data_IF_134485105317
#
_entry.id   IF_134485105317
#
_cell.length_a   1.000
_cell.length_b   1.000
_cell.length_c   1.000
_cell.angle_alpha   90.00
_cell.angle_beta   90.00
_cell.angle_gamma   90.00
#
_symmetry.space_group_name_H-M   'P 1'
#
loop_
_entity.id
_entity.type
_entity.pdbx_description
1 polymer ?
#
# COMPACT_ATOMS: atom_id res chain seq x y z
N UNK A 1 7.44 16.76 -10.78
CA UNK A 1 8.01 15.72 -10.65
C UNK A 1 8.76 15.51 -9.36
N UNK A 2 9.65 16.23 -9.60
CA UNK A 2 10.59 16.39 -7.91
C UNK A 2 9.80 15.44 -6.90
N UNK A 3 9.54 17.15 -6.56
CA UNK A 3 8.24 16.66 -5.11
C UNK A 3 7.87 15.70 -4.84
N UNK A 4 7.04 15.00 -6.32
CA UNK A 4 6.45 13.51 -6.47
C UNK A 4 7.52 12.75 -5.94
N UNK A 5 8.72 12.56 -6.61
CA UNK A 5 9.71 11.77 -6.21
C UNK A 5 10.27 11.51 -5.08
N UNK A 6 10.57 12.94 -4.23
CA UNK A 6 11.34 13.11 -3.34
C UNK A 6 10.11 12.49 -1.92
N UNK A 7 9.32 12.37 -2.19
CA UNK A 7 7.70 11.81 -1.05
C UNK A 7 8.03 10.48 -1.36
N UNK A 8 7.80 9.65 -2.48
CA UNK A 8 8.41 8.47 -2.51
C UNK A 8 9.76 7.87 -2.04
N UNK A 9 10.70 8.99 -2.27
CA UNK A 9 12.05 8.14 -1.44
C UNK A 9 11.37 8.81 -0.16
N UNK A 10 11.47 9.36 0.84
CA UNK A 10 10.90 9.87 2.33
C UNK A 10 10.08 8.71 2.67
N UNK A 11 9.48 8.21 1.63
CA UNK A 11 8.12 7.12 1.95
C UNK A 11 9.04 5.85 2.61
N UNK A 12 9.83 5.51 1.76
CA UNK A 12 11.36 4.05 1.67
C UNK A 12 11.82 4.40 2.76
N UNK A 13 12.47 5.60 2.94
CA UNK A 13 13.25 5.92 4.35
C UNK A 13 12.80 6.15 5.59
N UNK A 14 11.20 6.16 5.39
CA UNK A 14 10.57 6.50 7.00
C UNK A 14 10.26 4.65 6.47
N UNK A 15 10.01 4.18 6.23
CA UNK A 15 9.64 2.43 6.28
C UNK A 15 10.47 1.59 6.66
N UNK A 16 12.29 2.00 5.92
CA UNK A 16 13.29 1.95 6.12
C UNK A 16 13.74 1.84 8.12
N UNK A 17 13.65 3.29 8.37
CA UNK A 17 13.31 3.82 9.80
C UNK A 17 12.62 2.60 10.34
N UNK A 18 11.62 2.18 10.37
CA UNK A 18 10.39 1.06 11.10
C UNK A 18 10.75 0.08 10.68
N UNK A 19 11.48 -0.32 9.78
CA UNK A 19 11.88 -1.88 9.91
C UNK A 19 13.38 -1.86 10.89
N UNK A 20 14.44 -1.08 10.41
CA UNK A 20 15.65 -1.04 11.19
C UNK A 20 15.04 -0.93 12.35
N UNK A 21 13.75 -0.72 13.20
CA UNK A 21 13.95 -0.81 14.61
C UNK A 21 13.24 -1.49 14.80
N UNK A 22 11.95 -1.93 14.49
CA UNK A 22 11.68 -3.43 14.38
C UNK A 22 12.07 -4.58 14.34
N UNK A 23 13.16 -5.04 13.93
CA UNK A 23 14.22 -5.87 13.64
C UNK A 23 15.43 -6.21 15.17
N UNK A 24 15.38 -4.85 16.28
CA UNK A 24 16.03 -4.78 16.64
C UNK A 24 15.82 -4.96 18.41
N UNK A 25 14.05 -4.33 18.19
CA UNK A 25 13.26 -4.63 19.51
C UNK A 25 12.80 -5.75 19.81
N UNK A 26 13.24 -6.44 20.79
CA UNK A 26 12.06 -7.47 21.52
C UNK A 26 10.23 -7.87 21.73
N UNK A 27 10.23 -8.60 21.85
CA UNK A 27 8.79 -8.51 21.06
C UNK A 27 8.00 -8.34 22.74
N UNK A 28 9.21 -8.66 24.13
CA UNK A 28 8.40 -8.54 24.88
C UNK A 28 8.67 -6.96 25.30
N UNK A 29 9.39 -6.05 25.00
CA UNK A 29 10.11 -5.29 25.47
C UNK A 29 8.86 -4.11 25.75
N UNK A 30 8.71 -3.84 26.99
CA UNK A 30 7.79 -3.47 27.82
C UNK A 30 8.14 -1.26 26.97
N UNK A 31 7.11 -0.74 26.97
CA UNK A 31 7.35 0.76 26.64
C UNK A 31 6.61 1.88 27.99
N UNK A 32 8.05 2.78 28.07
CA UNK A 32 7.78 3.75 28.70
C UNK A 32 6.63 4.57 28.44
N UNK A 33 5.70 5.44 28.96
CA UNK A 33 4.90 6.23 28.06
C UNK A 33 5.19 7.63 27.27
N UNK A 34 6.19 7.88 27.35
CA UNK A 34 7.35 8.95 26.56
C UNK A 34 7.83 7.97 25.15
N UNK A 35 7.88 7.02 25.36
CA UNK A 35 8.34 6.30 24.39
C UNK A 35 7.70 5.51 23.31
N UNK A 36 6.53 5.80 24.13
CA UNK A 36 4.93 5.04 23.58
C UNK A 36 4.49 6.27 22.60
N UNK A 37 4.76 7.87 23.09
CA UNK A 37 4.12 8.83 22.99
C UNK A 37 4.85 8.99 21.13
N UNK A 38 6.39 9.03 21.10
CA UNK A 38 7.21 9.13 20.33
C UNK A 38 6.87 8.60 18.84
N UNK A 39 6.69 6.78 20.10
CA UNK A 39 6.32 6.05 18.47
C UNK A 39 5.02 5.85 17.62
N UNK A 40 3.86 6.64 18.41
CA UNK A 40 2.73 6.84 18.38
C UNK A 40 2.87 8.21 16.96
N UNK A 41 3.32 9.25 17.62
CA UNK A 41 3.58 10.00 16.43
C UNK A 41 4.29 9.68 15.30
N UNK A 42 5.57 9.07 15.42
CA UNK A 42 5.70 8.92 14.18
C UNK A 42 4.61 7.84 13.29
N UNK A 43 4.19 6.94 13.68
CA UNK A 43 3.63 6.35 12.90
C UNK A 43 2.49 6.94 12.33
N UNK A 44 1.55 7.54 13.35
CA UNK A 44 1.03 8.64 12.32
C UNK A 44 1.37 10.01 11.57
N UNK A 45 2.74 10.26 11.97
CA UNK A 45 3.39 11.29 10.75
C UNK A 45 3.97 10.16 9.35
N UNK A 46 4.05 8.97 9.45
CA UNK A 46 4.01 8.28 8.24
C UNK A 46 2.56 7.82 8.14
N UNK A 47 1.70 7.34 8.23
CA UNK A 47 0.14 7.62 8.07
C UNK A 47 -0.58 8.73 7.14
N UNK A 48 0.21 10.16 7.74
CA UNK A 48 0.05 11.25 7.15
C UNK A 48 0.68 11.64 5.58
N UNK A 49 1.69 10.71 5.87
CA UNK A 49 2.62 10.96 4.76
C UNK A 49 2.30 10.09 3.84
N UNK A 50 2.09 8.90 3.91
CA UNK A 50 1.58 8.40 3.13
C UNK A 50 0.11 8.54 2.47
N UNK A 51 -0.52 8.91 3.22
CA UNK A 51 -2.46 8.63 2.60
C UNK A 51 -2.13 10.82 2.42
N UNK A 52 -1.98 11.73 2.69
CA UNK A 52 -1.49 12.72 2.36
C UNK A 52 -0.70 13.41 1.61
N UNK A 53 0.45 13.60 1.78
CA UNK A 53 1.52 13.82 0.90
C UNK A 53 1.74 13.15 -0.59
N UNK A 54 1.57 11.65 0.06
CA UNK A 54 2.64 10.99 -1.77
C UNK A 54 0.96 11.32 -2.67
N UNK A 55 0.07 11.10 -2.09
CA UNK A 55 -1.34 11.15 -3.58
C UNK A 55 -1.67 12.96 -3.96
N UNK A 56 -1.24 13.66 -2.99
CA UNK A 56 -1.48 15.22 -3.62
C UNK A 56 -0.31 15.59 -4.35
N UNK A 57 0.87 14.90 -3.80
CA UNK A 57 2.17 15.28 -4.62
C UNK A 57 2.46 14.69 -6.17
N UNK A 58 1.27 13.11 -6.30
CA UNK A 58 1.39 13.01 -7.42
C UNK A 58 0.25 13.31 -8.66
N UNK A 59 -1.36 13.96 -8.02
CA UNK A 59 -1.83 14.69 -8.42
C UNK A 59 -1.43 16.40 -8.85
N UNK A 60 -0.66 16.66 -7.97
CA UNK A 60 0.19 17.90 -8.61
C UNK A 60 0.78 18.10 -9.57
N UNK A 61 1.43 16.84 -9.40
CA UNK A 61 2.41 16.37 -10.75
C UNK A 61 1.71 16.12 -11.73
N UNK A 62 0.51 15.48 -12.07
CA UNK A 62 -0.42 14.85 -13.23
C UNK A 62 -1.09 16.27 -13.58
N UNK A 63 -1.38 17.25 -13.31
CA UNK A 63 -2.15 17.80 -13.31
C UNK A 63 -1.14 19.44 -14.01
N UNK A 64 -0.26 19.49 -13.32
CA UNK A 64 1.10 20.40 -13.77
C UNK A 64 2.27 20.22 -14.88
N UNK A 65 2.67 19.48 -15.26
CA UNK A 65 3.79 18.72 -15.58
C UNK A 65 3.06 17.92 -16.88
N UNK A 66 1.98 17.04 -16.52
CA UNK A 66 1.70 15.95 -17.47
C UNK A 66 0.38 16.49 -18.38
N UNK A 67 0.00 17.68 -17.69
CA UNK A 67 -1.10 18.60 -18.17
C UNK A 67 -2.66 17.58 -18.48
N UNK A 68 -3.00 16.36 -17.65
CA UNK A 68 -3.75 15.89 -17.48
C UNK A 68 -5.21 16.19 -17.16
N UNK A 69 -5.35 17.68 -17.70
CA UNK A 69 -6.36 18.24 -17.41
C UNK A 69 -7.73 17.53 -18.19
N UNK A 70 -8.77 18.12 -17.63
CA UNK A 70 -10.23 17.80 -18.20
C UNK A 70 -10.35 17.79 -19.58
N UNK A 71 -10.17 18.98 -20.62
CA UNK A 71 -9.95 19.32 -21.68
C UNK A 71 -8.93 17.95 -22.65
N UNK A 72 -8.25 17.39 -21.89
CA UNK A 72 -7.71 16.23 -23.04
C UNK A 72 -8.16 14.67 -22.71
N UNK A 73 -9.18 14.69 -24.02
CA UNK A 73 -9.76 13.82 -24.33
C UNK A 73 -8.72 12.53 -25.09
N UNK A 74 -8.99 11.27 -23.91
CA UNK A 74 -7.98 9.94 -24.59
C UNK A 74 -9.02 9.46 -25.68
N UNK A 75 -7.86 9.97 -26.68
CA UNK A 75 -8.60 9.27 -28.14
C UNK A 75 -8.28 7.99 -28.50
N UNK A 76 -9.09 7.58 -29.18
CA UNK A 76 -9.12 6.10 -29.80
C UNK A 76 -9.02 5.89 -30.91
N UNK A 77 -8.52 4.85 -31.35
CA UNK A 77 -8.45 4.61 -32.93
C UNK A 77 -9.44 5.04 -34.14
N UNK A 78 -9.00 6.37 -34.79
CA UNK A 78 -10.42 6.35 -36.04
C UNK A 78 -10.75 5.19 -36.58
N UNK A 79 -11.71 5.16 -36.67
CA UNK A 79 -12.42 4.33 -37.77
C UNK A 79 -13.13 4.55 -38.71
N UNK A 80 -13.87 4.45 -40.07
CA UNK A 80 -14.50 5.36 -40.80
C UNK A 80 -15.64 5.25 -40.77
N UNK A 81 -16.35 5.36 -39.31
CA UNK A 81 -17.77 5.03 -38.91
C UNK A 81 -17.44 5.66 -37.03
N UNK A 82 -16.54 5.99 -37.34
CA UNK A 82 -16.41 6.62 -35.91
C UNK A 82 -15.53 7.69 -35.64
N UNK A 83 -16.47 9.08 -35.51
CA UNK A 83 -15.96 10.14 -35.04
C UNK A 83 -14.63 10.25 -33.80
N UNK A 84 -15.06 11.86 -33.85
CA UNK A 84 -13.36 12.41 -33.34
C UNK A 84 -13.28 11.86 -31.77
N UNK A 85 -14.54 11.64 -31.15
CA UNK A 85 -14.74 11.99 -29.61
C UNK A 85 -14.08 10.05 -28.80
N UNK A 86 -13.18 10.45 -28.66
CA UNK A 86 -12.68 9.43 -27.86
C UNK A 86 -11.93 7.91 -27.65
N UNK A 87 -12.10 7.05 -26.38
CA UNK A 87 -11.16 5.54 -26.38
C UNK A 87 -12.61 5.00 -26.93
N UNK A 88 -13.27 4.28 -27.96
CA UNK A 88 -13.58 3.68 -28.01
C UNK A 88 -15.47 3.51 -28.64
N UNK A 89 -15.49 4.85 -29.47
CA UNK A 89 -17.28 5.52 -29.45
C UNK A 89 -17.69 4.57 -30.12
N UNK A 90 -17.41 3.26 -31.01
CA UNK A 90 -18.22 2.13 -30.61
C UNK A 90 -18.44 0.88 -29.36
N UNK A 91 -18.05 1.07 -28.58
CA UNK A 91 -17.91 0.55 -27.11
C UNK A 91 -18.66 1.02 -25.83
N UNK A 92 -18.19 2.49 -25.99
CA UNK A 92 -18.36 3.43 -25.00
C UNK A 92 -19.11 4.35 -25.49
N UNK A 93 -20.16 4.64 -24.96
CA UNK A 93 -21.08 5.82 -24.73
C UNK A 93 -20.55 7.35 -24.20
N UNK A 94 -19.73 7.23 -23.54
CA UNK A 94 -19.42 8.53 -22.84
C UNK A 94 -17.71 8.75 -23.34
N UNK A 95 -17.36 10.07 -22.90
CA UNK A 95 -15.96 10.49 -23.31
C UNK A 95 -14.92 10.41 -21.92
N UNK A 96 -13.71 9.92 -22.13
CA UNK A 96 -13.18 10.12 -20.92
C UNK A 96 -11.67 10.20 -21.33
N UNK A 97 -11.45 11.51 -19.57
CA UNK A 97 -10.24 12.27 -20.08
C UNK A 97 -9.35 11.81 -19.50
N UNK A 98 -8.04 12.61 -19.72
CA UNK A 98 -6.63 12.12 -18.95
C UNK A 98 -6.88 12.39 -17.55
N UNK A 99 -7.68 13.06 -17.40
CA UNK A 99 -8.28 13.04 -15.66
C UNK A 99 -8.28 11.50 -14.79
N UNK A 100 -8.99 11.00 -16.03
CA UNK A 100 -9.65 9.32 -15.43
C UNK A 100 -8.42 8.34 -14.82
N UNK A 101 -7.65 8.89 -16.02
CA UNK A 101 -6.19 7.76 -15.69
C UNK A 101 -5.59 8.78 -14.35
N UNK A 102 -5.43 9.79 -14.24
CA UNK A 102 -4.70 10.34 -13.18
C UNK A 102 -5.69 9.60 -11.55
N UNK A 103 -6.68 9.82 -12.08
CA UNK A 103 -7.48 8.94 -10.51
C UNK A 103 -7.30 7.91 -10.40
N UNK A 104 -7.48 7.26 -11.64
CA UNK A 104 -7.52 5.94 -11.30
C UNK A 104 -5.66 5.20 -10.85
N UNK A 105 -4.65 5.91 -11.17
CA UNK A 105 -3.27 5.92 -10.54
C UNK A 105 -3.61 6.52 -9.13
N UNK A 106 -3.84 7.33 -8.57
CA UNK A 106 -3.99 7.74 -7.26
C UNK A 106 -4.74 6.75 -6.51
N UNK A 107 -5.91 6.23 -7.30
CA UNK A 107 -6.55 4.85 -6.21
C UNK A 107 -5.67 4.03 -6.46
N UNK A 108 -4.75 3.48 -7.16
CA UNK A 108 -3.53 2.48 -6.80
C UNK A 108 -2.70 2.36 -6.37
N UNK A 109 -2.41 4.29 -5.75
CA UNK A 109 -1.21 4.17 -5.15
C UNK A 109 -1.64 4.38 -3.89
N UNK A 110 -2.79 4.67 -3.07
CA UNK A 110 -4.05 4.34 -1.99
C UNK A 110 -3.82 2.65 -1.80
N UNK A 111 -4.14 1.75 -2.63
CA UNK A 111 -4.36 0.50 -2.78
C UNK A 111 -3.16 0.02 -2.48
N UNK A 112 -2.00 0.39 -2.65
CA UNK A 112 -0.60 -0.41 -2.52
C UNK A 112 -0.68 0.22 -1.13
N UNK A 113 -0.44 1.48 -0.64
CA UNK A 113 0.10 1.56 0.94
C UNK A 113 -1.24 1.06 1.57
N UNK A 114 -2.79 1.02 1.52
CA UNK A 114 -3.06 0.38 2.31
C UNK A 114 -2.61 -0.83 2.44
N UNK A 115 -2.56 -1.76 1.54
CA UNK A 115 -2.33 -3.27 1.62
C UNK A 115 -1.08 -3.28 2.46
N UNK A 116 0.27 -2.22 1.93
CA UNK A 116 1.36 -2.06 2.98
C UNK A 116 1.04 -2.21 4.32
N UNK A 117 -0.02 -1.02 4.90
CA UNK A 117 -0.59 -1.05 5.94
C UNK A 117 -0.63 -1.83 6.70
N UNK A 118 -1.86 -2.83 6.05
CA UNK A 118 -1.95 -4.34 6.75
C UNK A 118 -1.06 -5.27 6.92
N UNK A 119 -0.33 -5.10 5.78
CA UNK A 119 1.07 -6.07 5.89
C UNK A 119 2.26 -5.73 7.63
N UNK A 120 2.59 -4.50 7.36
CA UNK A 120 3.23 -4.00 8.37
C UNK A 120 2.92 -3.78 9.89
N UNK A 121 1.24 -3.93 10.13
CA UNK A 121 0.27 -3.75 11.15
C UNK A 121 0.74 -5.89 11.50
N UNK A 122 0.14 -6.68 10.44
CA UNK A 122 0.90 -8.14 10.82
C UNK A 122 1.88 -8.63 11.28
N UNK A 123 2.90 -7.73 10.34
CA UNK A 123 4.45 -8.23 10.86
C UNK A 123 5.02 -7.79 12.21
N UNK A 124 4.11 -6.20 12.76
CA UNK A 124 4.18 -5.95 14.15
C UNK A 124 3.46 -6.66 15.42
N UNK A 125 2.00 -6.79 15.13
CA UNK A 125 1.25 -7.87 15.70
C UNK A 125 2.08 -9.31 15.88
N UNK A 126 2.27 -9.91 15.06
CA UNK A 126 2.50 -11.41 15.11
C UNK A 126 3.85 -11.87 15.43
N UNK A 127 5.06 -10.53 16.25
CA UNK A 127 6.64 -11.02 16.15
C UNK A 127 6.85 -11.81 16.98
N UNK A 128 5.73 -11.95 18.36
CA UNK A 128 6.09 -12.92 19.32
C UNK A 128 5.23 -14.60 18.91
N UNK A 129 4.16 -14.26 18.25
CA UNK A 129 3.82 -15.68 17.94
C UNK A 129 4.65 -16.72 17.33
N UNK A 130 4.95 -18.00 18.03
CA UNK A 130 5.91 -19.34 17.52
C UNK A 130 4.79 -19.67 16.44
N UNK A 131 5.76 -20.41 15.55
CA UNK A 131 5.05 -20.83 14.18
C UNK A 131 4.92 -22.06 15.12
N UNK A 132 3.72 -22.46 15.13
CA UNK A 132 3.37 -23.85 15.54
C UNK A 132 4.08 -25.07 14.80
N UNK A 133 5.07 -25.47 15.28
CA UNK A 133 5.34 -26.53 14.66
C UNK A 133 4.85 -27.63 13.87
N UNK A 134 5.04 -28.39 12.53
CA UNK A 134 3.96 -29.02 12.51
C UNK A 134 3.80 -30.44 12.95
N UNK A 135 2.82 -30.08 13.61
CA UNK A 135 2.38 -31.34 14.62
C UNK A 135 2.90 -32.48 14.02
N UNK A 136 3.83 -33.15 14.18
CA UNK A 136 4.60 -34.82 13.63
C UNK A 136 3.26 -35.48 13.64
N UNK A 137 2.86 -35.88 12.14
CA UNK A 137 1.64 -36.57 11.88
C UNK A 137 2.35 -38.07 11.45
N UNK A 138 0.82 -39.22 11.77
CA UNK A 138 1.40 -40.54 11.36
C UNK A 138 1.60 -41.04 9.94
N UNK A 139 2.21 -41.88 9.89
CA UNK A 139 2.42 -41.94 8.32
C UNK A 139 0.81 -42.58 7.72
N UNK A 140 0.01 -42.38 8.24
CA UNK A 140 -1.34 -42.12 8.51
C UNK A 140 -2.37 -40.70 8.42
N UNK A 141 -1.51 -39.73 8.57
CA UNK A 141 -2.02 -38.04 8.63
C UNK A 141 -3.08 -37.90 9.61
N UNK A 142 -2.59 -38.58 10.76
CA UNK A 142 -3.34 -38.48 12.68
C UNK A 142 -2.09 -37.16 13.40
N UNK A 143 -2.61 -36.69 13.74
CA UNK A 143 -1.77 -36.26 14.75
C UNK A 143 -1.14 -36.91 15.72
N UNK A 144 -0.09 -37.23 16.06
CA UNK A 144 0.96 -38.34 17.24
C UNK A 144 0.61 -37.34 18.86
N UNK A 145 -0.14 -38.34 19.45
CA UNK A 145 -0.57 -38.57 20.86
C UNK A 145 0.12 -38.80 21.37
N UNK A 146 1.33 -37.91 22.36
CA UNK A 146 1.86 -38.77 23.72
C UNK A 146 1.77 -39.79 24.22
N UNK A 147 1.83 -40.96 24.01
CA UNK A 147 1.28 -42.07 25.25
C UNK A 147 1.36 -41.22 26.19
N UNK A 148 0.52 -41.36 26.75
CA UNK A 148 0.16 -41.27 28.38
C UNK A 148 -0.69 -39.91 28.79
N UNK A 149 -1.33 -39.34 27.90
CA UNK A 149 -2.12 -38.01 27.68
C UNK A 149 -3.25 -38.56 28.08
N UNK A 150 -3.49 -39.08 29.05
CA UNK A 150 -4.92 -39.90 29.36
C UNK A 150 -4.86 -40.90 30.13
N UNK A 151 -4.21 -40.63 31.40
CA UNK A 151 -4.53 -40.89 32.83
C UNK A 151 -4.31 -40.23 33.78
#
# INVERSE_FOLDING_TARGET
>A
MVAFVTSIIVTVLLMGGYEWYRKRTPADKDFTWGEAMVFATYVFFILWWVYGVVPHQWLTWADSELNWRPDRFIVGPELPWTGDQGIVEWALPFTMTYQIIRDLVAVVIYGIFLGGNVYYWMQWHNRGKEKDAPKPTSEYGRPLVREGAGA
#
